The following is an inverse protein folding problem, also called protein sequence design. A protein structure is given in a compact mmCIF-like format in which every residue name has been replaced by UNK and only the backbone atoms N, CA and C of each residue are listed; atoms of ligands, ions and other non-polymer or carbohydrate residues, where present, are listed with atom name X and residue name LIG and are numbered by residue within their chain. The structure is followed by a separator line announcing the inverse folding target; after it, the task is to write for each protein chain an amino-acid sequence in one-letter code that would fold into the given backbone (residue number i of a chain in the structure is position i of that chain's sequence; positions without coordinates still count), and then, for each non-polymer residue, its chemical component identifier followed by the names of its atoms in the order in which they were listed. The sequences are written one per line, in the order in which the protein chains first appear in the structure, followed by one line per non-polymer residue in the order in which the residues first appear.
data_IF_186606929002
#
_entry.id   IF_186606929002
#
_cell.length_a   1.000
_cell.length_b   1.000
_cell.length_c   1.000
_cell.angle_alpha   90.00
_cell.angle_beta   90.00
_cell.angle_gamma   90.00
#
_symmetry.space_group_name_H-M   'P 1'
#
loop_
_entity.id
_entity.type
_entity.pdbx_description
1 polymer ?
#
# COMPACT_ATOMS: atom_id res chain seq x y z
N UNK A 1 3.62 -6.01 -8.49
CA UNK A 1 3.13 -4.65 -7.04
C UNK A 1 1.67 -5.09 -7.06
N UNK A 2 0.69 -4.96 -5.88
CA UNK A 2 -0.38 -5.86 -6.25
C UNK A 2 -1.09 -4.26 -5.70
N UNK A 3 -2.39 -4.41 -5.28
CA UNK A 3 -4.01 -3.47 -5.68
C UNK A 3 -4.65 -4.28 -5.14
N UNK A 4 -5.16 -2.77 -4.45
CA UNK A 4 -6.75 -3.56 -2.93
C UNK A 4 -7.67 -1.90 -3.09
N UNK A 5 -8.92 -2.80 -3.72
CA UNK A 5 -9.88 -1.79 -3.37
C UNK A 5 -10.23 -1.54 -1.59
N UNK A 6 -10.55 -0.23 -2.04
CA UNK A 6 -10.60 0.31 -0.69
C UNK A 6 -12.51 0.58 -0.43
N UNK A 7 -13.27 0.03 0.53
CA UNK A 7 -14.53 0.45 0.39
C UNK A 7 -14.67 2.25 0.73
N UNK A 8 -16.15 3.03 0.67
CA UNK A 8 -16.15 4.28 0.66
C UNK A 8 -14.68 5.10 0.39
N UNK A 9 -14.01 4.76 -0.40
CA UNK A 9 -12.64 5.60 -1.01
C UNK A 9 -13.01 6.20 -2.38
N UNK A 10 -14.19 5.21 -2.88
CA UNK A 10 -14.70 5.71 -4.47
C UNK A 10 -13.96 4.23 -5.19
N UNK A 11 -14.37 4.40 -6.62
CA UNK A 11 -14.08 3.30 -7.86
C UNK A 11 -12.78 3.02 -8.27
N UNK A 12 -12.06 2.87 -7.10
CA UNK A 12 -10.39 2.90 -7.28
C UNK A 12 -9.84 1.84 -6.99
N UNK A 13 -8.66 1.39 -7.31
CA UNK A 13 -8.13 0.32 -7.26
C UNK A 13 -6.50 1.19 -6.45
N UNK A 14 -6.17 0.89 -5.31
CA UNK A 14 -4.87 1.48 -4.73
C UNK A 14 -3.58 0.62 -5.02
N UNK A 15 -2.31 1.20 -4.77
CA UNK A 15 -1.29 0.37 -5.09
C UNK A 15 0.19 1.60 -4.27
N UNK A 16 0.93 0.68 -4.27
CA UNK A 16 2.25 1.91 -3.88
C UNK A 16 3.28 1.01 -4.46
N UNK A 17 4.31 2.44 -5.65
CA UNK A 17 4.70 2.08 -6.12
C UNK A 17 6.37 1.74 -5.86
N UNK A 18 7.05 1.26 -6.57
CA UNK A 18 8.72 0.82 -5.95
C UNK A 18 9.40 1.95 -5.61
N UNK A 19 8.85 3.31 -5.61
CA UNK A 19 9.60 4.81 -4.92
C UNK A 19 8.73 5.24 -4.25
N UNK A 20 7.34 4.56 -3.61
CA UNK A 20 7.08 4.61 -2.11
C UNK A 20 5.96 5.41 -2.34
N UNK A 21 5.65 5.51 -3.33
CA UNK A 21 4.17 6.80 -4.11
C UNK A 21 2.77 5.79 -3.39
N UNK A 22 1.94 6.44 -2.89
CA UNK A 22 0.15 6.04 -3.23
C UNK A 22 0.00 6.38 -4.01
N UNK A 23 -0.54 5.68 -4.72
CA UNK A 23 -1.14 5.59 -6.44
C UNK A 23 -2.45 4.94 -6.14
N UNK A 24 -3.53 5.86 -7.21
CA UNK A 24 -4.60 5.02 -7.27
C UNK A 24 -4.89 4.86 -9.53
N UNK A 25 -5.76 3.54 -8.89
CA UNK A 25 -6.14 3.84 -10.96
C UNK A 25 -7.66 3.56 -10.73
N UNK A 26 -8.47 4.78 -11.44
CA UNK A 26 -9.61 4.60 -11.90
C UNK A 26 -10.31 4.06 -12.70
N UNK A 27 -11.07 2.97 -11.96
CA UNK A 27 -12.07 2.25 -13.03
C UNK A 27 -12.89 2.69 -14.31
N UNK A 28 -13.64 3.89 -13.82
CA UNK A 28 -14.19 4.09 -14.94
C UNK A 28 -13.57 4.96 -15.91
N UNK A 29 -12.73 5.70 -15.63
CA UNK A 29 -11.83 6.33 -16.65
C UNK A 29 -10.41 5.98 -17.13
N UNK A 30 -10.13 4.59 -16.81
CA UNK A 30 -9.17 3.96 -16.83
C UNK A 30 -7.42 4.73 -16.51
N UNK A 31 -7.11 5.55 -16.06
CA UNK A 31 -6.42 6.47 -15.49
C UNK A 31 -5.71 6.49 -14.50
N UNK A 32 -4.42 6.02 -14.34
CA UNK A 32 -3.37 6.03 -12.76
C UNK A 32 -3.23 7.60 -12.12
N UNK A 33 -3.62 8.14 -11.06
CA UNK A 33 -3.42 8.83 -10.08
C UNK A 33 -2.43 9.10 -9.31
N UNK A 34 -1.20 9.80 -8.49
CA UNK A 34 -0.81 10.16 -7.36
C UNK A 34 -1.43 10.37 -6.54
N UNK A 35 -2.04 9.55 -5.16
CA UNK A 35 -2.48 10.07 -4.22
C UNK A 35 -1.62 11.03 -3.14
N UNK A 36 -0.30 10.31 -2.75
CA UNK A 36 0.15 10.58 -1.95
C UNK A 36 1.67 10.12 -1.92
N UNK A 37 2.46 11.45 -1.78
CA UNK A 37 4.20 11.03 -1.85
C UNK A 37 4.51 11.10 -0.52
N UNK A 38 5.16 10.24 -0.02
CA UNK A 38 5.39 10.34 1.78
C UNK A 38 6.48 10.39 1.83
N UNK A 39 6.86 11.53 2.95
CA UNK A 39 8.38 11.74 2.77
C UNK A 39 9.16 10.86 3.41
N UNK A 40 8.68 9.81 4.37
CA UNK A 40 9.80 8.54 4.51
C UNK A 40 8.44 7.51 4.86
N UNK A 41 8.71 5.88 4.27
CA UNK A 41 7.85 4.53 4.81
C UNK A 41 8.82 4.16 5.87
N UNK A 42 8.67 3.37 6.53
CA UNK A 42 9.26 3.08 8.15
C UNK A 42 9.03 1.45 7.63
N UNK A 43 10.19 1.36 6.25
CA UNK A 43 10.27 -0.42 5.82
C UNK A 43 10.99 -0.87 6.99
N UNK A 44 12.45 -0.11 7.43
CA UNK A 44 13.07 -0.53 8.46
C UNK A 44 14.36 -1.44 7.76
N UNK A 45 13.90 -1.31 6.13
CA UNK A 45 14.84 -2.23 5.22
C UNK A 45 15.79 -0.86 4.35
N UNK A 46 16.19 -1.68 3.35
CA UNK A 46 16.82 -0.44 2.13
C UNK A 46 15.78 -0.50 1.19
N UNK A 47 15.04 -1.02 0.77
CA UNK A 47 13.91 -1.44 -0.05
C UNK A 47 12.53 -1.07 0.68
N UNK A 48 11.78 -0.98 -0.82
CA UNK A 48 10.49 0.09 -0.92
C UNK A 48 9.61 -1.22 -1.69
N UNK A 49 9.71 -2.67 -1.88
CA UNK A 49 9.17 -3.22 -2.09
C UNK A 49 7.61 -4.33 -1.64
N UNK A 50 6.99 -3.83 -1.84
CA UNK A 50 5.64 -4.58 -1.57
C UNK A 50 5.15 -5.31 -2.17
N UNK A 51 5.41 -6.58 -1.81
CA UNK A 51 4.73 -8.01 -2.44
C UNK A 51 3.10 -7.45 -2.75
N UNK A 52 2.44 -7.68 -1.59
CA UNK A 52 1.38 -7.88 -1.29
C UNK A 52 0.66 -6.62 -0.69
N UNK A 53 -0.27 -6.48 -0.96
CA UNK A 53 -1.35 -4.65 -0.40
C UNK A 53 -2.83 -5.62 -0.10
N UNK A 54 -3.42 -4.70 0.68
CA UNK A 54 -4.38 -5.07 1.88
C UNK A 54 -5.15 -4.03 2.23
N UNK A 55 -6.39 -4.37 1.84
CA UNK A 55 -7.78 -2.78 2.21
C UNK A 55 -7.72 -3.17 4.17
N UNK A 56 -7.58 -2.03 4.55
CA UNK A 56 -8.19 -1.58 5.97
C UNK A 56 -9.82 -1.11 5.86
N UNK A 57 -9.91 -0.97 7.36
CA UNK A 57 -10.94 -0.08 7.12
C UNK A 57 -10.16 1.07 7.75
N UNK A 58 -11.52 2.07 7.63
CA UNK A 58 -11.25 3.64 7.14
C UNK A 58 -10.02 4.00 6.76
N UNK A 59 -9.88 3.40 5.48
CA UNK A 59 -9.24 4.23 4.20
C UNK A 59 -7.42 4.30 4.41
N UNK A 60 -7.75 3.21 5.23
CA UNK A 60 -5.94 2.58 4.95
C UNK A 60 -5.47 1.62 4.19
N UNK A 61 -4.83 1.56 3.46
CA UNK A 61 -4.44 0.49 2.49
C UNK A 61 -3.24 0.08 3.43
N UNK A 62 -2.80 -1.32 3.73
CA UNK A 62 -1.47 -1.59 4.30
C UNK A 62 -0.65 -2.37 3.26
N UNK A 63 0.86 -2.25 3.31
CA UNK A 63 1.20 -3.01 2.51
C UNK A 63 2.60 -4.12 3.48
N UNK A 64 2.60 -5.51 2.69
CA UNK A 64 3.33 -5.57 2.95
C UNK A 64 5.25 -5.67 2.30
N UNK A 65 6.48 -5.64 3.15
CA UNK A 65 7.17 -5.01 2.35
C UNK A 65 8.23 -6.48 2.67
N UNK A 66 8.75 -7.06 1.22
CA UNK A 66 9.11 -7.93 1.06
C UNK A 66 10.50 -8.87 1.89
N UNK A 67 11.13 -7.67 1.62
CA UNK A 67 12.96 -8.18 2.42
C UNK A 67 12.63 -7.98 3.78
N UNK A 68 12.22 -6.69 4.63
CA UNK A 68 12.24 -6.72 6.22
C UNK A 68 11.25 -7.31 6.71
N UNK A 69 10.09 -7.95 5.86
CA UNK A 69 8.64 -8.27 6.39
C UNK A 69 7.57 -7.32 6.77
N UNK A 70 8.10 -5.92 6.97
CA UNK A 70 7.68 -4.89 7.69
C UNK A 70 6.14 -4.21 7.14
N UNK A 71 4.62 -4.88 7.97
CA UNK A 71 3.70 -3.94 7.43
C UNK A 71 3.51 -2.94 7.90
N UNK A 72 3.08 -2.09 6.05
CA UNK A 72 3.12 -0.48 6.52
C UNK A 72 1.45 -0.24 6.18
N UNK A 73 1.50 0.80 7.12
CA UNK A 73 -0.01 1.32 6.88
C UNK A 73 -0.18 2.98 5.78
N UNK A 74 -0.74 3.16 5.39
CA UNK A 74 -0.70 4.21 4.47
C UNK A 74 -1.97 4.28 3.98
N UNK A 75 -1.90 5.83 5.08
CA UNK A 75 -3.23 6.28 5.55
C UNK A 75 -3.97 7.02 3.79
N UNK A 76 -5.07 7.17 3.42
CA UNK A 76 -5.60 7.57 1.66
C UNK A 76 -5.97 8.96 1.80
N UNK A 77 -6.49 9.02 3.05
CA UNK A 77 -6.59 10.90 3.35
C UNK A 77 -5.43 11.97 3.63
N UNK A 78 -4.56 11.17 3.76
CA UNK A 78 -3.03 12.18 4.12
C UNK A 78 -2.67 11.90 5.43
N UNK A 79 -1.67 11.96 5.93
CA UNK A 79 -0.50 12.23 7.05
C UNK A 79 0.32 11.53 6.66
N UNK A 80 1.00 10.45 7.49
CA UNK A 80 2.83 10.13 7.50
C UNK A 80 2.00 8.38 6.99
N UNK A 81 3.21 7.46 6.33
CA UNK A 81 3.04 6.03 6.18
C UNK A 81 4.16 5.54 7.35
N UNK A 82 2.99 4.42 8.46
CA UNK A 82 3.62 4.03 9.56
C UNK A 82 3.48 2.99 9.99
N UNK A 83 4.95 2.05 10.40
CA UNK A 83 4.62 0.49 10.42
C UNK A 83 3.95 0.17 11.46
N UNK A 84 3.04 -0.88 11.16
CA UNK A 84 2.00 -1.23 12.00
C UNK A 84 2.28 -2.48 12.32
N UNK A 85 3.13 -3.57 12.19
CA UNK A 85 3.34 -4.69 12.57
C UNK A 85 4.82 -5.06 11.51
N UNK A 86 5.02 -6.52 11.66
CA UNK A 86 6.13 -7.24 11.17
C UNK A 86 5.82 -8.96 11.30
N UNK A 87 5.68 -9.23 9.53
CA UNK A 87 5.65 -10.42 9.35
C UNK A 87 6.44 -10.77 8.78
N UNK A 88 6.83 -12.39 8.41
CA UNK A 88 7.52 -13.26 8.09
C UNK A 88 8.27 -12.50 6.43
N UNK A 89 9.25 -12.63 6.42
CA UNK A 89 10.10 -12.02 4.89
C UNK A 89 9.66 -12.74 3.57
N UNK A 90 9.87 -11.99 2.62
CA UNK A 90 9.56 -12.74 1.34
C UNK A 90 9.98 -12.76 0.02
N UNK A 91 10.78 -13.83 -0.87
CA UNK A 91 11.39 -13.16 -2.72
C UNK A 91 9.82 -12.80 -3.18
N UNK A 92 8.67 -12.90 -2.38
CA UNK A 92 7.62 -12.06 -3.38
C UNK A 92 6.41 -12.99 -2.91
N UNK A 93 5.50 -11.89 -2.41
CA UNK A 93 4.44 -12.39 -1.49
C UNK A 93 3.26 -11.31 -2.43
N UNK A 94 2.14 -12.09 -2.30
CA UNK A 94 0.96 -11.08 -2.73
C UNK A 94 0.19 -11.52 -1.88
N UNK A 95 -0.93 -10.39 -1.73
CA UNK A 95 -2.08 -9.97 -0.80
C UNK A 95 -3.49 -9.91 -1.04
N UNK A 96 -4.11 -10.43 -0.63
CA UNK A 96 -5.49 -10.92 -0.78
C UNK A 96 -6.06 -10.62 0.50
N UNK A 97 -6.64 -9.59 0.90
CA UNK A 97 -7.80 -9.60 1.91
C UNK A 97 -8.90 -8.86 1.79
N UNK A 98 -10.05 -9.51 2.05
CA UNK A 98 -11.65 -8.83 2.27
C UNK A 98 -11.59 -7.98 3.18
N UNK A 99 -11.79 -7.43 3.14
CA UNK A 99 -12.80 -6.07 4.13
C UNK A 99 -14.62 -6.20 4.03
#
# INVERSE_FOLDING_TARGET
ADWAYLPNQGDFLYSVTSDGKLVRWDRTTNAWSLVQNYASIPTGGNTTTFGGLYAGSNGTLYGSENSSGAIVAFPVAGGNATRSSVGPTSSGNDGARCV
#
